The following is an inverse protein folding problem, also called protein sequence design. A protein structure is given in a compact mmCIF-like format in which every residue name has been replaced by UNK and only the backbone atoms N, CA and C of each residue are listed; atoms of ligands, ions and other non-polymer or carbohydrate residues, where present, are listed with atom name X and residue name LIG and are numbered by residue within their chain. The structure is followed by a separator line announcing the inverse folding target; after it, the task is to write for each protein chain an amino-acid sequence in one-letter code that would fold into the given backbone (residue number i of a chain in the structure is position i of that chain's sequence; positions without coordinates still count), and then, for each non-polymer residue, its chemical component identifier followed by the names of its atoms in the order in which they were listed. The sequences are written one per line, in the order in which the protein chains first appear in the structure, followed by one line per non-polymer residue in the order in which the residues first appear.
data_IF_997601128220
#
_entry.id   IF_997601128220
#
_cell.length_a   1.000
_cell.length_b   1.000
_cell.length_c   1.000
_cell.angle_alpha   90.00
_cell.angle_beta   90.00
_cell.angle_gamma   90.00
#
_symmetry.space_group_name_H-M   'P 1'
#
loop_
_entity.id
_entity.type
_entity.pdbx_description
1 polymer ?
#
# COMPACT_ATOMS: atom_id res chain seq x y z
N UNK A 1 -1.67 -34.30 -24.03
CA UNK A 1 -2.45 -35.56 -24.04
C UNK A 1 -3.95 -34.43 -24.55
N UNK A 2 -4.75 -35.04 -25.55
CA UNK A 2 -5.91 -34.54 -25.79
C UNK A 2 -7.10 -35.29 -24.92
N UNK A 3 -7.95 -35.01 -24.02
CA UNK A 3 -8.55 -35.97 -23.52
C UNK A 3 -10.22 -35.80 -24.17
N UNK A 4 -10.35 -36.97 -24.79
CA UNK A 4 -11.58 -36.55 -25.71
C UNK A 4 -13.29 -36.63 -24.89
N UNK A 5 -12.91 -36.59 -23.65
CA UNK A 5 -14.32 -36.20 -22.87
C UNK A 5 -13.84 -34.80 -21.82
N UNK A 6 -13.48 -33.79 -22.60
CA UNK A 6 -13.41 -32.44 -22.07
C UNK A 6 -13.55 -31.70 -23.37
N UNK A 7 -14.81 -30.60 -23.28
CA UNK A 7 -14.85 -29.66 -24.42
C UNK A 7 -13.81 -28.71 -24.23
N UNK A 8 -13.53 -28.49 -25.98
CA UNK A 8 -12.15 -28.09 -26.54
C UNK A 8 -12.21 -26.54 -25.72
N UNK A 9 -13.53 -25.95 -25.86
CA UNK A 9 -12.99 -24.80 -24.77
C UNK A 9 -12.25 -24.75 -23.72
N UNK A 10 -13.09 -25.85 -23.19
CA UNK A 10 -12.76 -25.64 -21.22
C UNK A 10 -11.06 -26.09 -21.21
N UNK A 11 -10.48 -26.84 -22.12
CA UNK A 11 -9.29 -27.14 -22.64
C UNK A 11 -8.68 -25.94 -23.29
N UNK A 12 -8.47 -24.95 -24.00
CA UNK A 12 -8.47 -23.51 -24.24
C UNK A 12 -7.94 -22.92 -23.40
N UNK A 13 -9.33 -22.49 -22.38
CA UNK A 13 -8.56 -21.92 -20.85
C UNK A 13 -8.03 -22.50 -19.91
N UNK A 14 -7.86 -23.83 -20.12
CA UNK A 14 -7.40 -24.57 -18.76
C UNK A 14 -5.42 -24.47 -19.56
N UNK A 15 -5.50 -24.34 -20.72
CA UNK A 15 -4.03 -24.36 -21.04
C UNK A 15 -3.65 -22.64 -21.67
N UNK A 16 -4.41 -21.77 -21.14
CA UNK A 16 -4.40 -20.35 -21.64
C UNK A 16 -3.71 -20.57 -19.61
N UNK A 17 -4.82 -20.41 -18.76
CA UNK A 17 -4.72 -20.35 -17.54
C UNK A 17 -3.37 -21.01 -16.66
N UNK A 18 -3.03 -22.12 -16.94
CA UNK A 18 -1.88 -23.04 -16.62
C UNK A 18 -0.93 -23.20 -17.17
N UNK A 19 -0.42 -22.10 -18.08
CA UNK A 19 0.49 -21.79 -18.99
C UNK A 19 1.71 -21.94 -18.51
N UNK A 20 2.70 -22.85 -18.48
CA UNK A 20 3.88 -22.08 -18.02
C UNK A 20 5.03 -21.35 -18.32
N UNK A 21 4.74 -20.63 -19.86
CA UNK A 21 5.67 -20.22 -20.61
C UNK A 21 4.88 -18.45 -20.13
N UNK A 22 3.91 -18.44 -19.91
CA UNK A 22 3.57 -16.73 -19.39
C UNK A 22 2.66 -16.73 -17.62
N UNK A 23 2.12 -17.78 -17.15
CA UNK A 23 2.31 -17.57 -15.99
C UNK A 23 1.19 -17.03 -15.49
N UNK A 24 -0.12 -17.39 -16.33
CA UNK A 24 -1.53 -16.32 -16.02
C UNK A 24 -1.71 -16.35 -14.77
N UNK A 25 -1.79 -17.24 -13.68
CA UNK A 25 -1.93 -17.76 -12.15
C UNK A 25 -1.18 -16.39 -11.26
N UNK A 26 0.13 -16.65 -11.54
CA UNK A 26 1.22 -15.96 -10.55
C UNK A 26 1.14 -14.77 -11.14
N UNK A 27 0.67 -13.76 -12.39
CA UNK A 27 0.39 -12.54 -12.49
C UNK A 27 -0.57 -12.54 -11.93
N UNK A 28 -1.65 -12.90 -11.77
CA UNK A 28 -3.17 -12.13 -11.31
C UNK A 28 -3.28 -12.39 -9.96
N UNK A 29 -2.46 -13.37 -8.73
CA UNK A 29 -1.88 -13.43 -8.01
C UNK A 29 -1.15 -11.96 -7.05
N UNK A 30 -0.21 -12.03 -8.38
CA UNK A 30 0.51 -10.71 -7.75
C UNK A 30 -0.17 -9.54 -7.79
N UNK A 31 -1.23 -9.62 -8.77
CA UNK A 31 -2.31 -8.31 -9.02
C UNK A 31 -3.06 -8.61 -7.62
N UNK A 32 -3.67 -9.29 -7.11
CA UNK A 32 -4.36 -9.16 -6.15
C UNK A 32 -3.60 -8.78 -4.77
N UNK A 33 -1.90 -9.26 -4.81
CA UNK A 33 -0.84 -8.55 -3.87
C UNK A 33 -0.54 -6.83 -3.67
N UNK A 34 -0.77 -6.66 -5.17
CA UNK A 34 -0.69 -5.15 -5.24
C UNK A 34 -1.64 -4.21 -4.63
N UNK A 35 -3.28 -4.46 -4.90
CA UNK A 35 -4.45 -4.45 -4.80
C UNK A 35 -4.71 -4.44 -2.87
N UNK A 36 -3.86 -5.48 -2.63
CA UNK A 36 -4.24 -5.75 -1.07
C UNK A 36 -3.22 -4.47 -0.24
N UNK A 37 -2.07 -4.79 -0.81
CA UNK A 37 -1.20 -3.49 -0.31
C UNK A 37 -1.51 -2.00 -0.58
N UNK A 38 -1.89 -1.50 -1.83
CA UNK A 38 -2.68 -0.35 -1.77
C UNK A 38 -3.67 -0.14 -0.65
N UNK A 39 -4.37 -1.24 -1.11
CA UNK A 39 -5.76 -0.87 0.31
C UNK A 39 -5.34 -0.98 1.82
N UNK A 40 -4.49 -1.66 2.05
CA UNK A 40 -4.17 -2.00 3.35
C UNK A 40 -3.64 -0.95 3.97
N UNK A 41 -2.54 -0.51 2.80
CA UNK A 41 -1.63 0.71 3.54
C UNK A 41 -2.66 2.28 3.53
N UNK A 42 -3.30 2.20 2.26
CA UNK A 42 -4.36 3.62 2.28
C UNK A 42 -5.34 3.82 3.59
N UNK A 43 -6.25 2.36 4.15
CA UNK A 43 -6.77 2.47 5.18
C UNK A 43 -5.95 2.84 6.56
N UNK A 44 -5.11 2.25 6.55
CA UNK A 44 -4.18 2.10 7.66
C UNK A 44 -3.65 3.94 7.81
N UNK A 45 -2.96 4.45 6.83
CA UNK A 45 -2.76 5.85 6.60
C UNK A 45 -3.94 6.31 7.20
N UNK A 46 -5.48 6.51 6.88
CA UNK A 46 -6.37 7.33 6.65
C UNK A 46 -6.71 6.94 8.30
N UNK A 47 -6.91 6.35 8.84
CA UNK A 47 -6.62 5.80 10.27
C UNK A 47 -6.16 6.26 11.60
N UNK A 48 -4.82 6.43 11.04
CA UNK A 48 -3.69 7.28 11.61
C UNK A 48 -3.56 8.49 11.54
N UNK A 49 -4.01 9.34 10.11
CA UNK A 49 -3.72 10.37 9.66
C UNK A 49 -5.13 11.28 10.47
N UNK A 50 -6.59 10.52 11.16
CA UNK A 50 -7.38 11.02 11.01
C UNK A 50 -7.09 11.67 12.99
N UNK A 51 -6.84 10.90 13.03
CA UNK A 51 -6.35 11.70 14.80
C UNK A 51 -5.26 12.44 14.87
N UNK A 52 -3.91 12.52 13.86
CA UNK A 52 -3.09 13.31 13.49
C UNK A 52 -3.79 15.49 12.99
N UNK A 53 -5.04 14.46 12.25
CA UNK A 53 -5.82 16.00 11.34
C UNK A 53 -6.46 16.71 12.97
N UNK A 54 -6.82 15.55 13.84
CA UNK A 54 -7.45 16.36 15.18
C UNK A 54 -6.90 17.17 15.92
N UNK A 55 -5.51 16.89 16.25
CA UNK A 55 -4.39 17.12 16.56
C UNK A 55 -3.48 18.50 16.12
N UNK A 56 -3.92 18.49 15.21
CA UNK A 56 -3.22 19.74 14.23
C UNK A 56 -4.59 20.92 14.08
N UNK A 57 -5.81 20.54 14.20
CA UNK A 57 -7.34 21.08 13.83
C UNK A 57 -6.56 22.23 14.99
N UNK A 58 -7.12 23.78 14.32
CA UNK A 58 -7.20 24.88 15.07
C UNK A 58 -7.54 24.97 15.98
N UNK A 59 -8.62 24.58 16.39
CA UNK A 59 -9.81 24.55 17.76
C UNK A 59 -9.59 23.81 18.76
N UNK A 60 -8.57 22.56 19.04
CA UNK A 60 -8.00 21.95 20.01
C UNK A 60 -6.76 21.74 20.26
N UNK A 61 -5.58 22.28 19.76
CA UNK A 61 -4.19 22.79 19.92
C UNK A 61 -3.78 24.25 19.92
N UNK A 62 -4.30 24.96 20.85
CA UNK A 62 -3.66 26.27 21.34
C UNK A 62 -2.28 26.65 21.47
N UNK A 63 -1.41 25.11 21.52
CA UNK A 63 -0.05 24.83 21.72
C UNK A 63 0.77 25.28 19.79
N UNK A 64 0.69 26.71 19.58
CA UNK A 64 1.64 27.08 18.12
C UNK A 64 2.89 26.22 17.56
N UNK A 65 3.47 25.66 19.00
CA UNK A 65 4.74 24.85 18.94
C UNK A 65 4.47 23.72 18.34
N UNK A 66 3.35 22.55 19.15
CA UNK A 66 2.59 21.26 18.77
C UNK A 66 2.75 21.29 16.93
N UNK A 67 1.35 22.28 17.03
CA UNK A 67 1.11 22.70 15.89
C UNK A 67 2.42 22.53 14.59
N UNK A 68 3.62 23.23 15.00
CA UNK A 68 4.58 23.49 14.00
C UNK A 68 5.47 22.10 14.17
N UNK A 69 5.63 21.16 15.19
CA UNK A 69 6.17 20.43 15.44
C UNK A 69 5.35 19.09 14.10
N UNK A 70 3.72 18.90 14.38
CA UNK A 70 3.42 18.26 13.71
C UNK A 70 3.57 18.30 12.30
N UNK A 71 3.35 19.43 11.68
CA UNK A 71 3.49 19.82 10.86
C UNK A 71 4.77 19.43 10.19
N UNK A 72 5.81 19.99 10.78
CA UNK A 72 7.32 19.69 10.07
C UNK A 72 7.26 18.25 10.06
N UNK A 73 7.25 17.41 10.93
CA UNK A 73 7.00 16.02 11.00
C UNK A 73 6.09 15.19 9.77
N UNK A 74 5.02 15.80 9.13
CA UNK A 74 4.45 15.35 8.01
C UNK A 74 4.88 16.20 7.04
N UNK A 75 5.32 17.16 6.91
CA UNK A 75 6.38 17.62 5.39
C UNK A 75 7.82 16.70 5.47
N UNK A 76 8.55 15.97 6.45
CA UNK A 76 9.42 15.41 6.52
C UNK A 76 9.00 14.22 5.74
N UNK A 77 8.21 13.16 6.27
CA UNK A 77 7.56 11.96 6.01
C UNK A 77 7.58 12.10 4.52
N UNK A 78 6.24 13.27 4.12
CA UNK A 78 5.99 13.55 2.65
C UNK A 78 7.52 13.84 1.86
N UNK A 79 8.45 14.35 2.66
CA UNK A 79 9.97 14.66 1.56
C UNK A 79 10.46 13.53 1.47
N UNK A 80 9.96 12.15 1.70
CA UNK A 80 10.82 10.78 1.41
C UNK A 80 10.00 10.17 0.95
N UNK A 81 10.57 9.57 0.07
CA UNK A 81 9.47 8.86 -1.24
C UNK A 81 9.22 7.64 -0.85
N UNK A 82 8.35 6.74 -1.06
CA UNK A 82 7.65 5.10 -0.63
C UNK A 82 9.07 4.44 -0.60
N UNK A 83 9.72 4.50 -2.02
CA UNK A 83 10.79 3.53 -2.32
C UNK A 83 12.06 3.15 -1.33
N UNK A 84 12.50 4.60 -0.49
CA UNK A 84 13.54 4.32 0.24
C UNK A 84 12.64 3.82 1.91
N UNK A 85 11.25 4.50 1.94
CA UNK A 85 10.54 3.43 3.66
C UNK A 85 10.56 2.23 2.69
N UNK A 86 10.50 1.43 1.89
CA UNK A 86 10.50 0.24 1.30
C UNK A 86 11.88 -0.55 1.05
N UNK A 87 12.55 0.19 1.12
CA UNK A 87 14.36 0.25 1.00
C UNK A 87 14.72 -0.39 2.98
N UNK A 88 14.68 0.67 3.54
CA UNK A 88 14.64 0.65 4.53
C UNK A 88 13.79 -0.56 5.74
N UNK A 89 12.05 -0.50 5.06
CA UNK A 89 11.56 -2.08 5.81
C UNK A 89 11.63 -3.15 5.70
N UNK A 90 12.06 -2.82 4.02
CA UNK A 90 13.06 -4.55 3.92
C UNK A 90 14.08 -5.49 4.39
N UNK A 91 14.65 -4.40 5.49
CA UNK A 91 15.33 -5.40 6.43
C UNK A 91 15.10 -5.25 7.84
N UNK A 92 13.79 -4.58 7.80
CA UNK A 92 13.29 -5.20 9.54
C UNK A 92 12.45 -6.49 8.88
N UNK A 93 11.21 -6.17 7.88
CA UNK A 93 9.96 -7.25 7.36
C UNK A 93 10.65 -8.45 6.37
N UNK A 94 11.18 -7.72 5.76
CA UNK A 94 11.95 -8.97 4.57
C UNK A 94 10.96 -8.08 3.66
N UNK A 95 11.67 -8.65 1.96
CA UNK A 95 11.14 -8.61 1.00
C UNK A 95 9.81 -8.75 0.65
N UNK A 96 8.52 -8.33 0.59
CA UNK A 96 7.29 -8.58 0.15
C UNK A 96 6.14 -7.59 0.09
N UNK A 97 4.75 -8.33 0.05
CA UNK A 97 3.79 -7.13 -0.07
C UNK A 97 3.40 -6.65 1.56
N UNK A 98 4.08 -6.80 2.36
CA UNK A 98 3.42 -6.14 3.92
C UNK A 98 4.45 -5.18 3.90
N UNK A 99 5.91 -5.39 3.41
CA UNK A 99 6.55 -4.13 3.53
C UNK A 99 6.47 -2.61 2.69
N UNK A 100 5.91 -3.38 1.43
CA UNK A 100 5.14 -2.34 0.91
C UNK A 100 3.88 -1.87 1.35
N UNK A 101 2.95 -2.29 1.92
CA UNK A 101 2.28 -1.54 2.43
C UNK A 101 2.18 -0.76 3.45
N UNK A 102 3.14 -1.37 4.54
CA UNK A 102 4.14 -0.19 4.96
C UNK A 102 4.43 1.17 4.78
N UNK A 103 5.00 0.94 3.88
CA UNK A 103 5.68 2.14 3.01
C UNK A 103 4.72 3.38 2.57
N UNK A 104 3.46 2.13 2.00
CA UNK A 104 2.62 3.35 1.38
C UNK A 104 1.54 3.67 2.85
N UNK A 105 1.79 3.26 4.08
CA UNK A 105 1.07 3.80 4.89
C UNK A 105 1.73 4.72 5.44
N UNK A 106 2.92 4.94 5.38
CA UNK A 106 3.72 5.71 6.19
C UNK A 106 3.91 7.48 5.09
N UNK A 107 4.01 6.69 3.73
CA UNK A 107 4.19 8.14 3.03
C UNK A 107 2.30 8.73 2.85
N UNK A 108 1.63 7.99 2.25
CA UNK A 108 0.21 8.59 2.37
C UNK A 108 -0.18 9.48 3.96
N UNK A 109 0.26 8.96 4.93
CA UNK A 109 0.05 9.48 6.33
C UNK A 109 -0.19 10.94 6.02
N UNK A 110 1.24 11.23 5.59
CA UNK A 110 1.92 12.74 5.29
C UNK A 110 0.70 13.54 4.61
N UNK A 111 0.40 12.59 3.26
CA UNK A 111 -0.39 13.51 2.50
C UNK A 111 -1.66 13.83 3.07
N UNK A 112 -2.56 12.80 3.85
CA UNK A 112 -3.53 13.04 4.53
C UNK A 112 -3.69 13.64 5.92
N UNK A 113 -2.62 13.81 6.46
CA UNK A 113 -2.40 14.95 7.07
C UNK A 113 -2.66 16.44 7.16
N UNK A 114 -2.12 16.88 5.98
CA UNK A 114 -2.40 18.24 5.48
C UNK A 114 -4.27 18.18 4.81
N UNK A 115 -4.53 16.97 3.96
CA UNK A 115 -5.97 17.16 3.84
C UNK A 115 -6.93 17.13 4.57
N UNK A 116 -7.18 16.92 5.84
CA UNK A 116 -7.97 16.92 7.19
C UNK A 116 -7.47 18.20 8.34
N UNK A 117 -6.35 18.70 8.08
CA UNK A 117 -5.85 20.14 8.78
C UNK A 117 -6.07 21.36 8.19
#
# INVERSE_FOLDING_TARGET
RLDPARGNLALMVSNVWNNEIWRHGDVAWAMGETILMAFLGTFGAALVALPLAFLAARNFAPARWLRFVVRRVLDFVRGVDALIFTIVLSRAFGPGPMTGALAILITDTGSFGKLFS
#
